data_IF_445051762161
#
_entry.id   IF_445051762161
#
_cell.length_a   1.000
_cell.length_b   1.000
_cell.length_c   1.000
_cell.angle_alpha   90.00
_cell.angle_beta   90.00
_cell.angle_gamma   90.00
#
_symmetry.space_group_name_H-M   'P 1'
#
loop_
_entity.id
_entity.type
_entity.pdbx_description
1 polymer ?
#
# COMPACT_ATOMS: atom_id res chain seq x y z
N UNK A 1 -6.98 11.77 -0.09
CA UNK A 1 -7.53 11.29 0.05
C UNK A 1 -7.05 9.73 1.35
N UNK A 2 -7.50 9.41 2.26
CA UNK A 2 -7.19 8.31 3.42
C UNK A 2 -8.06 7.29 3.42
N UNK A 3 -7.72 6.03 2.95
CA UNK A 3 -8.45 4.73 2.79
C UNK A 3 -7.99 3.60 4.09
N UNK A 4 -8.35 2.50 3.72
CA UNK A 4 -7.61 1.25 4.33
C UNK A 4 -7.51 0.01 3.65
N UNK A 5 -6.67 -0.73 3.49
CA UNK A 5 -6.71 -1.94 2.85
C UNK A 5 -7.47 -3.11 3.05
N UNK A 6 -8.14 -3.07 4.88
CA UNK A 6 -8.33 -4.33 5.71
C UNK A 6 -9.24 -3.37 6.94
N UNK A 7 -10.79 -4.21 6.88
CA UNK A 7 -11.19 -3.50 8.25
C UNK A 7 -11.55 -4.52 9.31
N UNK A 8 -11.12 -5.24 10.25
CA UNK A 8 -10.55 -6.51 11.11
C UNK A 8 -10.21 -7.64 10.07
N UNK A 9 -10.91 -8.67 10.64
CA UNK A 9 -10.80 -9.72 9.65
C UNK A 9 -11.32 -10.39 8.76
N UNK A 10 -12.56 -9.32 7.81
CA UNK A 10 -13.01 -10.07 6.30
C UNK A 10 -11.78 -10.56 5.70
N UNK A 11 -10.95 -9.09 5.40
CA UNK A 11 -9.86 -9.28 4.35
C UNK A 11 -8.73 -10.25 4.34
N UNK A 12 -8.16 -10.55 5.65
CA UNK A 12 -6.96 -11.43 6.26
C UNK A 12 -7.57 -13.14 6.40
N UNK A 13 -8.52 -13.09 6.61
CA UNK A 13 -9.52 -14.35 6.78
C UNK A 13 -9.58 -14.92 5.49
N UNK A 14 -9.81 -14.10 4.54
CA UNK A 14 -10.14 -14.78 3.04
C UNK A 14 -8.91 -14.15 2.11
N UNK A 15 -7.84 -14.23 2.49
CA UNK A 15 -6.52 -13.95 1.81
C UNK A 15 -7.08 -12.64 0.44
N UNK A 16 -8.11 -11.55 1.21
CA UNK A 16 -8.37 -10.88 0.04
C UNK A 16 -8.48 -9.59 0.00
N UNK A 17 -7.18 -9.36 -1.47
CA UNK A 17 -6.67 -8.08 -1.86
C UNK A 17 -7.49 -6.96 -2.29
N UNK A 18 -8.37 -7.26 -3.07
CA UNK A 18 -9.47 -6.45 -3.43
C UNK A 18 -9.61 -4.86 -3.33
N UNK A 19 -9.83 -4.95 -1.68
CA UNK A 19 -9.74 -3.82 -1.63
C UNK A 19 -8.55 -2.89 -0.83
N UNK A 20 -7.33 -3.63 -1.05
CA UNK A 20 -6.25 -2.77 -1.19
C UNK A 20 -6.09 -2.13 -2.54
N UNK A 21 -6.50 -3.06 -3.10
CA UNK A 21 -6.43 -2.65 -5.10
C UNK A 21 -7.41 -1.72 -5.45
N UNK A 22 -8.47 -1.57 -4.80
CA UNK A 22 -9.36 -0.39 -4.87
C UNK A 22 -8.65 0.77 -5.08
N UNK A 23 -8.20 0.64 -2.86
CA UNK A 23 -7.73 1.43 -2.50
C UNK A 23 -6.34 2.55 -3.37
N UNK A 24 -5.23 1.34 -3.65
CA UNK A 24 -4.25 2.15 -4.41
C UNK A 24 -4.76 2.44 -6.15
N UNK A 25 -6.12 2.26 -6.64
CA UNK A 25 -6.19 2.57 -8.03
C UNK A 25 -7.06 3.76 -7.75
N UNK A 26 -7.67 3.93 -6.28
CA UNK A 26 -8.25 5.06 -6.27
C UNK A 26 -7.25 6.56 -6.26
N UNK A 27 -5.82 6.43 -5.98
CA UNK A 27 -5.34 7.54 -5.83
C UNK A 27 -4.92 7.96 -4.60
N UNK A 28 -5.48 6.92 -3.75
CA UNK A 28 -5.24 7.30 -2.00
C UNK A 28 -3.51 7.52 -1.76
N UNK A 29 -3.65 8.54 -0.95
CA UNK A 29 -2.72 9.34 -0.76
C UNK A 29 -2.13 8.39 0.75
N UNK A 30 -2.94 8.25 1.35
CA UNK A 30 -2.63 7.22 2.34
C UNK A 30 -3.62 5.99 2.68
N UNK A 31 -3.00 4.65 2.86
CA UNK A 31 -3.82 3.67 2.59
C UNK A 31 -3.42 3.36 4.08
N UNK A 32 -4.05 2.77 5.11
CA UNK A 32 -4.29 2.07 6.54
C UNK A 32 -4.30 0.59 6.39
N UNK A 33 -3.19 -0.05 7.25
CA UNK A 33 -3.28 -1.77 7.34
C UNK A 33 -2.72 -2.08 8.49
N UNK A 34 -3.18 -3.43 9.45
CA UNK A 34 -2.58 -3.55 9.98
C UNK A 34 -1.63 -4.70 9.82
N UNK A 35 -1.51 -4.82 8.82
CA UNK A 35 -0.87 -6.32 7.89
C UNK A 35 0.45 -5.66 6.76
N UNK A 36 0.86 -4.70 7.37
CA UNK A 36 1.96 -3.99 6.69
C UNK A 36 3.52 -4.86 6.18
N UNK A 37 3.34 -6.40 6.32
CA UNK A 37 4.62 -6.97 5.58
C UNK A 37 4.33 -8.28 6.06
N UNK A 38 4.96 -9.25 5.67
CA UNK A 38 4.98 -10.84 5.72
C UNK A 38 5.00 -11.16 7.75
N UNK A 39 3.71 -11.95 7.62
CA UNK A 39 4.57 -12.81 9.07
C UNK A 39 4.15 -14.04 8.68
N UNK A 40 5.43 -14.43 9.78
CA UNK A 40 4.99 -16.46 9.83
C UNK A 40 3.86 -16.96 9.85
N UNK A 41 3.20 -17.93 9.34
CA UNK A 41 1.83 -18.51 9.43
C UNK A 41 0.92 -17.55 8.86
N UNK A 42 1.00 -16.48 8.49
CA UNK A 42 0.18 -15.46 7.72
C UNK A 42 0.37 -15.62 5.70
N UNK A 43 -0.43 -15.65 5.61
CA UNK A 43 -0.93 -15.89 3.76
C UNK A 43 -1.18 -14.25 3.47
N UNK A 44 -1.61 -13.05 4.42
CA UNK A 44 -2.30 -12.13 3.73
C UNK A 44 -1.61 -11.05 4.41
N UNK A 45 -0.81 -10.26 3.98
CA UNK A 45 0.16 -9.12 4.09
C UNK A 45 -0.01 -7.89 3.19
N UNK A 46 0.55 -6.85 2.78
CA UNK A 46 0.14 -5.69 2.11
C UNK A 46 1.83 -5.30 2.05
N UNK A 47 1.89 -5.07 0.76
CA UNK A 47 3.37 -4.52 0.04
C UNK A 47 2.64 -3.40 -1.08
N UNK A 48 3.67 -2.46 -1.28
CA UNK A 48 3.46 -1.39 -2.39
C UNK A 48 3.84 -1.64 -3.45
N UNK A 49 3.07 -1.99 -4.43
CA UNK A 49 3.85 -2.25 -5.98
C UNK A 49 4.34 -1.37 -6.28
N UNK A 50 5.80 -1.69 -6.67
CA UNK A 50 6.72 -0.49 -7.15
C UNK A 50 7.23 0.41 -6.62
N UNK A 51 7.33 0.05 -4.83
CA UNK A 51 7.83 0.94 -3.97
C UNK A 51 7.91 0.54 -2.62
N UNK A 52 8.36 0.51 -1.47
CA UNK A 52 8.21 -0.07 -0.57
C UNK A 52 8.71 1.34 0.58
N UNK A 53 7.87 2.13 1.50
CA UNK A 53 6.39 1.94 1.57
C UNK A 53 5.82 2.66 0.92
N UNK A 54 6.46 3.57 -0.17
CA UNK A 54 5.35 4.26 -0.81
C UNK A 54 5.67 4.09 -2.61
N UNK A 55 5.02 4.67 -2.81
CA UNK A 55 5.00 4.74 -4.36
C UNK A 55 4.13 6.17 -5.25
N UNK A 56 4.83 6.87 -6.60
CA UNK A 56 4.08 7.73 -6.90
C UNK A 56 2.30 7.24 -7.08
N UNK A 57 2.05 8.29 -6.76
CA UNK A 57 0.71 8.82 -6.96
C UNK A 57 -0.10 8.30 -8.72
N UNK A 58 -0.91 7.01 -9.08
CA UNK A 58 -0.85 6.94 -10.32
C UNK A 58 -2.20 7.81 -10.93
N UNK A 59 -2.84 8.58 -10.25
CA UNK A 59 -3.42 9.50 -11.00
C UNK A 59 -2.82 10.85 -10.99
N UNK A 60 -2.51 11.55 -9.80
CA UNK A 60 -1.70 12.82 -10.07
C UNK A 60 -0.71 12.86 -10.08
N UNK A 61 0.43 12.25 -9.86
CA UNK A 61 2.07 12.24 -10.00
C UNK A 61 2.31 12.74 -11.30
N UNK A 62 3.85 13.52 -11.47
CA UNK A 62 4.14 13.59 -12.27
C UNK A 62 4.92 12.26 -12.92
N UNK A 63 4.92 12.42 -14.36
CA UNK A 63 4.87 11.11 -15.18
C UNK A 63 6.68 11.02 -14.85
N UNK A 64 7.85 11.87 -14.55
CA UNK A 64 9.01 11.79 -13.76
C UNK A 64 9.01 11.37 -12.70
N UNK A 65 8.16 11.09 -11.81
CA UNK A 65 8.04 10.52 -10.56
C UNK A 65 8.32 9.27 -10.50
N UNK A 66 9.55 8.79 -10.25
CA UNK A 66 9.61 7.43 -9.58
C UNK A 66 9.75 6.94 -7.84
N UNK A 67 9.75 6.34 -7.42
CA UNK A 67 9.15 6.00 -6.02
C UNK A 67 10.33 6.07 -5.39
N UNK A 68 11.42 5.60 -5.49
CA UNK A 68 13.03 5.94 -4.95
C UNK A 68 13.26 7.62 -4.95
N UNK A 69 12.35 8.87 -5.77
CA UNK A 69 12.40 9.83 -5.37
C UNK A 69 11.70 10.35 -4.30
N UNK A 70 10.84 9.77 -3.43
CA UNK A 70 9.87 9.51 -2.18
C UNK A 70 10.13 9.01 -1.13
N UNK A 71 10.76 8.11 -1.26
CA UNK A 71 11.79 7.16 -0.26
C UNK A 71 12.70 7.50 0.29
N UNK A 72 13.49 8.51 -0.51
CA UNK A 72 15.11 8.93 -0.25
C UNK A 72 15.25 9.78 1.18
N UNK A 73 14.15 9.57 2.44
CA UNK A 73 14.20 9.94 3.36
C UNK A 73 14.59 8.97 4.64
N UNK A 74 15.48 8.45 4.28
CA UNK A 74 16.11 7.46 5.55
C UNK A 74 16.94 8.48 5.75
N UNK A 75 16.72 9.47 7.38
CA UNK A 75 18.01 9.90 8.04
C UNK A 75 19.28 9.61 7.73
N UNK A 76 20.39 9.81 7.82
CA UNK A 76 21.93 9.34 8.52
C UNK A 76 21.75 9.20 9.60
#
# INVERSE_FOLDING_TARGET
>A
MRTRADSGGEEPDNNDTARFEAALSSGAHTIATDYPGPVDGMDYWIEIPGGTPSRCNPLTAPVWCASEDIEGQASS
#
